data_IF_024463959151
#
_entry.id   IF_024463959151
#
_cell.length_a   1.000
_cell.length_b   1.000
_cell.length_c   1.000
_cell.angle_alpha   90.00
_cell.angle_beta   90.00
_cell.angle_gamma   90.00
#
_symmetry.space_group_name_H-M   'P 1'
#
loop_
_entity.id
_entity.type
_entity.pdbx_description
1 polymer ?
#
# COMPACT_ATOMS: atom_id res chain seq x y z
N UNK A 1 -12.68 17.27 0.45
CA UNK A 1 -12.00 15.87 -0.49
C UNK A 1 -11.08 15.45 -0.21
N UNK A 2 -11.16 13.46 -0.01
CA UNK A 2 -10.53 12.60 0.48
C UNK A 2 -9.27 12.82 0.07
N UNK A 3 -7.85 12.74 0.99
CA UNK A 3 -6.62 13.34 0.40
C UNK A 3 -5.92 11.83 -0.05
N UNK A 4 -5.70 11.67 -0.96
CA UNK A 4 -4.95 10.70 -1.97
C UNK A 4 -4.44 9.52 -1.22
N UNK A 5 -3.94 9.87 -0.33
CA UNK A 5 -3.29 8.60 0.87
C UNK A 5 -4.54 8.20 2.13
N UNK A 6 -5.65 8.68 2.16
CA UNK A 6 -6.44 8.12 2.80
C UNK A 6 -7.39 7.07 1.94
N UNK A 7 -7.54 7.34 1.05
CA UNK A 7 -8.10 6.30 -0.41
C UNK A 7 -7.25 5.30 -0.28
N UNK A 8 -5.78 5.41 -0.65
CA UNK A 8 -5.10 4.11 -0.41
C UNK A 8 -4.74 3.02 0.74
N UNK A 9 -4.91 4.35 1.81
CA UNK A 9 -5.34 3.42 3.24
C UNK A 9 -6.65 2.44 3.32
N UNK A 10 -7.68 3.49 2.71
CA UNK A 10 -8.63 2.57 2.30
C UNK A 10 -8.88 1.38 1.47
N UNK A 11 -8.41 1.23 0.47
CA UNK A 11 -8.33 0.53 -0.31
C UNK A 11 -7.48 -0.79 0.08
N UNK A 12 -6.06 -0.41 0.67
CA UNK A 12 -5.41 -1.57 1.53
C UNK A 12 -6.17 -2.51 2.39
N UNK A 13 -6.77 -1.38 3.63
CA UNK A 13 -7.57 -2.69 4.59
C UNK A 13 -9.01 -2.87 3.91
N UNK A 14 -9.73 -2.51 2.92
CA UNK A 14 -10.34 -3.52 2.31
C UNK A 14 -10.36 -4.71 1.43
N UNK A 15 -8.46 -4.65 0.73
CA UNK A 15 -8.49 -5.50 0.63
C UNK A 15 -7.38 -6.52 1.95
N UNK A 16 -7.02 -6.17 2.82
CA UNK A 16 -6.48 -6.79 3.74
C UNK A 16 -7.34 -6.88 4.91
N UNK A 17 -8.21 -6.75 4.69
CA UNK A 17 -9.82 -7.08 6.50
C UNK A 17 -9.42 -6.50 7.27
N UNK A 18 -8.22 -5.14 7.66
CA UNK A 18 -8.49 -4.75 8.67
C UNK A 18 -7.10 -3.68 8.66
N UNK A 19 -7.08 -2.82 9.28
CA UNK A 19 -6.39 -1.50 9.77
C UNK A 19 -4.82 -1.99 9.55
N UNK A 20 -4.41 -0.93 8.22
CA UNK A 20 -2.87 -0.82 7.85
C UNK A 20 -1.87 -0.30 9.07
N UNK A 21 -0.65 -1.22 9.72
CA UNK A 21 -0.44 -1.19 10.75
C UNK A 21 1.30 0.04 10.28
N UNK A 22 1.24 0.55 9.54
CA UNK A 22 2.15 1.61 9.12
C UNK A 22 1.39 3.05 8.08
N UNK A 23 2.28 3.99 8.38
CA UNK A 23 1.65 5.12 7.19
C UNK A 23 1.98 5.15 6.17
N UNK A 24 1.02 5.59 5.16
CA UNK A 24 1.61 5.74 3.64
C UNK A 24 1.55 7.43 3.56
N UNK A 25 2.69 7.75 2.82
CA UNK A 25 2.43 8.97 2.19
C UNK A 25 2.44 8.71 0.31
N UNK A 26 1.18 9.62 0.07
CA UNK A 26 1.54 9.65 -1.14
C UNK A 26 2.21 10.64 -2.62
N UNK A 27 1.84 10.57 -3.34
CA UNK A 27 3.13 11.43 -4.13
C UNK A 27 2.73 12.91 -4.56
N UNK A 28 1.07 13.38 -3.65
CA UNK A 28 0.32 14.27 -3.62
C UNK A 28 1.35 15.15 -2.42
N UNK A 29 1.47 14.46 -1.37
CA UNK A 29 2.28 14.77 -0.04
C UNK A 29 1.00 14.55 1.22
N UNK A 30 -0.28 14.01 0.65
CA UNK A 30 -0.84 13.56 1.62
C UNK A 30 -0.35 12.47 2.48
N UNK A 31 -0.94 12.35 4.20
CA UNK A 31 -0.48 10.96 4.55
C UNK A 31 -1.76 10.43 5.58
N UNK A 32 -1.67 9.24 5.86
CA UNK A 32 -2.73 8.64 6.45
C UNK A 32 -2.36 6.90 6.84
N UNK A 33 -2.75 6.83 8.27
CA UNK A 33 -2.69 5.89 8.76
C UNK A 33 -2.06 6.27 10.49
N UNK A 34 -1.85 5.45 11.22
CA UNK A 34 -0.91 5.14 12.63
C UNK A 34 0.06 6.43 12.31
N UNK A 35 -0.43 7.34 13.85
CA UNK A 35 1.23 8.42 13.96
C UNK A 35 2.43 7.99 14.11
N UNK A 36 2.27 6.92 14.45
CA UNK A 36 3.70 6.10 15.38
C UNK A 36 4.17 5.30 14.05
N UNK A 37 5.98 5.51 13.96
CA UNK A 37 6.49 4.20 13.09
C UNK A 37 6.58 4.33 11.73
N UNK A 38 6.92 3.51 11.10
CA UNK A 38 7.57 3.69 9.53
C UNK A 38 6.51 3.83 8.45
N UNK A 39 6.94 4.79 7.73
CA UNK A 39 5.88 5.16 6.73
C UNK A 39 6.16 4.94 5.53
N UNK A 40 5.67 4.29 4.78
CA UNK A 40 5.48 3.86 2.61
C UNK A 40 5.10 5.23 2.28
N UNK A 41 6.40 5.49 1.66
CA UNK A 41 6.22 6.44 0.96
C UNK A 41 5.97 5.90 -0.77
N UNK A 42 5.12 6.31 -1.62
CA UNK A 42 4.19 5.77 -2.66
C UNK A 42 4.98 7.07 -3.60
N UNK A 43 5.87 7.11 -4.27
CA UNK A 43 6.59 8.17 -4.87
C UNK A 43 5.72 8.28 -6.54
N UNK A 44 5.17 7.77 -6.93
CA UNK A 44 4.72 7.28 -8.99
C UNK A 44 3.56 6.72 -8.71
N UNK A 45 2.07 7.30 -9.10
CA UNK A 45 0.98 7.02 -9.52
C UNK A 45 0.88 6.46 -10.24
N UNK A 46 2.00 6.98 -11.50
CA UNK A 46 1.94 5.35 -12.88
C UNK A 46 2.28 4.49 -12.57
N UNK A 47 3.64 4.18 -11.31
CA UNK A 47 3.94 3.14 -10.85
C UNK A 47 3.00 2.24 -10.15
N UNK A 48 1.85 2.76 -9.42
CA UNK A 48 0.93 1.77 -8.46
C UNK A 48 -0.55 1.27 -9.54
N UNK A 49 0.08 1.68 -10.70
CA UNK A 49 -1.10 1.34 -11.90
C UNK A 49 0.02 -0.29 -12.94
N UNK A 50 1.23 -0.04 -12.90
CA UNK A 50 2.03 -0.94 -13.08
C UNK A 50 1.90 -2.28 -12.23
N UNK A 51 2.01 -1.48 -11.17
CA UNK A 51 2.04 -2.83 -9.77
C UNK A 51 0.53 -3.89 -9.60
N UNK A 52 -0.44 -3.07 -10.04
CA UNK A 52 -2.03 -3.49 -10.23
C UNK A 52 -2.08 -4.33 -10.94
N UNK A 53 -1.37 -4.36 -12.00
CA UNK A 53 -1.82 -5.26 -12.82
C UNK A 53 -0.71 -6.27 -13.00
N UNK A 54 0.22 -6.51 -12.03
CA UNK A 54 1.04 -8.45 -11.54
C UNK A 54 1.08 -7.96 -9.90
N UNK A 55 -0.28 -8.82 -9.54
CA UNK A 55 -0.25 -8.42 -7.97
C UNK A 55 0.33 -9.84 -7.62
N UNK A 56 1.03 -9.18 -6.23
CA UNK A 56 1.74 -10.33 -5.66
C UNK A 56 3.40 -9.62 -4.91
N UNK A 57 4.33 -10.61 -4.35
CA UNK A 57 4.98 -10.16 -3.75
C UNK A 57 6.39 -9.28 -4.56
N UNK A 58 6.09 -10.18 -5.40
CA UNK A 58 6.95 -9.92 -6.75
C UNK A 58 6.63 -8.11 -7.28
N UNK A 59 5.13 -7.57 -7.19
CA UNK A 59 4.81 -6.29 -7.58
C UNK A 59 5.41 -5.64 -6.98
N UNK A 60 5.19 -5.94 -5.20
CA UNK A 60 6.31 -4.91 -4.15
C UNK A 60 7.44 -4.62 -4.47
N UNK A 61 8.29 -5.84 -4.32
CA UNK A 61 9.62 -5.73 -4.58
C UNK A 61 10.01 -4.94 -6.08
N UNK A 62 9.11 -5.01 -7.01
CA UNK A 62 9.65 -4.11 -8.37
C UNK A 62 9.36 -2.88 -8.16
N UNK A 63 8.34 -2.52 -7.46
CA UNK A 63 7.97 -1.08 -7.22
C UNK A 63 8.92 -0.67 -6.15
N UNK A 64 9.90 -1.05 -5.31
CA UNK A 64 10.88 -0.86 -4.24
C UNK A 64 11.77 -0.91 -5.06
N UNK A 65 12.45 -1.35 -5.60
CA UNK A 65 13.73 -1.88 -6.94
C UNK A 65 13.28 -0.30 -7.85
N UNK A 66 12.93 -0.36 -8.17
CA UNK A 66 12.36 0.67 -9.29
C UNK A 66 12.13 2.28 -8.63
N UNK A 67 12.55 2.71 -7.17
CA UNK A 67 12.33 3.81 -6.65
C UNK A 67 11.03 3.87 -6.57
N UNK A 68 9.86 3.45 -6.97
CA UNK A 68 8.63 3.80 -7.18
C UNK A 68 8.01 3.99 -5.31
N UNK A 69 8.27 2.88 -4.57
CA UNK A 69 7.78 2.54 -3.24
C UNK A 69 9.13 2.76 -2.45
N UNK A 70 9.19 3.31 -0.80
CA UNK A 70 10.40 3.98 -0.15
C UNK A 70 9.70 3.95 1.11
N UNK A 71 10.74 3.52 2.33
CA UNK A 71 10.19 3.44 3.56
C UNK A 71 11.40 4.46 4.18
N UNK A 72 10.17 5.58 4.61
CA UNK A 72 10.91 6.72 5.51
C UNK A 72 10.73 6.20 7.31
N UNK A 73 11.69 5.76 7.72
CA UNK A 73 12.46 5.30 8.95
C UNK A 73 12.90 3.93 9.03
N UNK A 74 12.72 2.91 9.69
CA UNK A 74 13.34 1.55 9.97
C UNK A 74 12.48 0.23 9.16
N UNK A 75 13.19 -0.03 8.03
CA UNK A 75 12.73 -0.57 6.95
C UNK A 75 12.24 -2.25 7.69
N UNK A 76 13.14 -2.94 9.00
CA UNK A 76 12.55 -3.86 9.18
C UNK A 76 11.61 -3.82 10.28
N UNK A 77 11.31 -2.45 10.90
CA UNK A 77 10.23 -2.40 11.65
C UNK A 77 9.26 -2.50 10.73
N UNK A 78 8.90 -1.76 9.82
CA UNK A 78 7.85 -2.11 8.59
C UNK A 78 7.66 -3.24 8.13
N UNK A 79 8.61 -4.08 7.54
CA UNK A 79 8.02 -5.70 7.64
C UNK A 79 7.94 -6.07 9.01
N UNK A 80 8.06 -5.93 9.79
CA UNK A 80 7.57 -6.58 11.06
C UNK A 80 6.06 -6.22 11.51
N UNK A 81 5.80 -4.89 11.47
CA UNK A 81 4.35 -4.55 11.45
C UNK A 81 3.56 -5.14 10.18
N UNK A 82 3.92 -5.29 9.08
CA UNK A 82 3.37 -5.87 8.04
C UNK A 82 3.31 -7.64 7.96
N UNK A 83 4.44 -8.46 8.54
CA UNK A 83 4.46 -9.35 8.33
C UNK A 83 2.96 -9.87 9.10
N UNK A 84 2.58 -9.27 10.12
CA UNK A 84 1.64 -9.56 11.30
C UNK A 84 0.40 -8.89 10.19
N UNK A 85 0.17 -8.48 9.38
CA UNK A 85 -0.71 -7.72 7.83
C UNK A 85 -1.00 -8.91 7.55
N UNK A 86 0.24 -10.08 6.77
CA UNK A 86 0.22 -11.05 5.47
C UNK A 86 0.22 -12.65 5.94
N UNK A 87 0.72 -12.71 6.91
CA UNK A 87 1.16 -13.89 7.64
C UNK A 87 -0.73 -14.37 8.09
N UNK A 88 -1.27 -13.95 8.59
CA UNK A 88 -2.67 -14.66 8.63
C UNK A 88 -3.28 -14.42 7.76
N UNK A 89 -3.23 -14.25 5.99
CA UNK A 89 -3.86 -14.24 4.61
C UNK A 89 -3.79 -15.85 4.39
N UNK A 90 -2.76 -16.81 4.54
CA UNK A 90 -2.37 -17.87 4.05
C UNK A 90 -3.68 -19.02 3.58
N UNK A 91 -4.68 -18.46 4.27
CA UNK A 91 -5.64 -19.60 4.12
C UNK A 91 -7.08 -19.06 3.30
N UNK A 92 -7.24 -17.48 3.22
CA UNK A 92 -7.48 -16.81 2.48
C UNK A 92 -7.50 -16.48 0.35
N UNK A 93 -8.44 -17.26 0.11
CA UNK A 93 -8.27 -16.82 -1.52
C UNK A 93 -7.74 -15.36 -1.87
N UNK A 94 -6.40 -15.42 -2.50
CA UNK A 94 -6.16 -13.83 -2.97
C UNK A 94 -6.96 -13.08 -4.06
N UNK A 95 -7.89 -12.20 -3.14
CA UNK A 95 -8.90 -11.62 -4.12
C UNK A 95 -8.40 -10.81 -5.00
N UNK A 96 -8.27 -10.80 -6.14
CA UNK A 96 -7.65 -9.75 -6.95
C UNK A 96 -8.43 -8.39 -6.56
N UNK A 97 -7.99 -6.92 -6.52
CA UNK A 97 -8.84 -5.98 -6.61
C UNK A 97 -9.77 -5.90 -7.68
N UNK A 98 -10.63 -5.50 -7.40
CA UNK A 98 -11.14 -5.29 -9.03
C UNK A 98 -10.88 -4.16 -9.73
N UNK A 99 -10.60 -4.09 -11.12
CA UNK A 99 -9.95 -2.91 -11.85
C UNK A 99 -10.90 -1.88 -11.46
N UNK A 100 -12.24 -1.69 -11.00
CA UNK A 100 -12.87 -0.32 -10.72
C UNK A 100 -12.51 0.13 -9.09
N UNK A 101 -12.05 -0.82 -8.36
CA UNK A 101 -11.21 -0.32 -7.07
C UNK A 101 -9.84 0.53 -7.47
N UNK A 102 -9.34 -0.35 -8.10
CA UNK A 102 -7.60 0.58 -8.54
C UNK A 102 -7.91 1.61 -9.40
N UNK A 103 -9.47 1.91 -10.03
CA UNK A 103 -9.37 3.37 -11.04
C UNK A 103 -10.06 4.41 -10.03
N UNK A 104 -10.43 3.73 -8.78
CA UNK A 104 -11.47 5.05 -7.93
C UNK A 104 -10.02 5.34 -6.97
N UNK A 105 -9.40 4.15 -6.73
CA UNK A 105 -8.17 4.96 -5.94
C UNK A 105 -7.57 6.26 -6.64
N UNK A 106 -7.39 6.01 -7.82
CA UNK A 106 -6.56 6.82 -8.70
C UNK A 106 -7.29 7.39 -9.12
N UNK A 107 -8.51 8.10 -9.34
CA UNK A 107 -9.22 9.31 -9.18
C UNK A 107 -8.61 10.42 -8.58
N UNK A 108 -8.99 11.86 -9.14
CA UNK A 108 -8.37 13.00 -8.29
C UNK A 108 -9.55 13.19 -7.26
#
# INVERSE_FOLDING_TARGET
>A
MPHTAERLADLSEQVLGRTLPIRIRAWDGSEAGPPDGPVLVIRDRRALRRLMFKPGELGFARGWVAGELDIDGDLYEALDRLSGVALHRDDAPRRRPSVRAALDALRP
#
